data_IF_139018032708
#
_entry.id   IF_139018032708
#
_cell.length_a   1.000
_cell.length_b   1.000
_cell.length_c   1.000
_cell.angle_alpha   90.00
_cell.angle_beta   90.00
_cell.angle_gamma   90.00
#
_symmetry.space_group_name_H-M   'P 1'
#
loop_
_entity.id
_entity.type
_entity.pdbx_description
1 polymer ?
#
# COMPACT_ATOMS: atom_id res chain seq x y z
N UNK A 1 11.36 2.56 1.34
CA UNK A 1 10.01 2.18 1.06
C UNK A 1 8.89 2.55 2.59
N UNK A 2 8.01 2.49 2.53
CA UNK A 2 6.71 3.32 3.43
C UNK A 2 5.93 2.30 3.15
N UNK A 3 5.52 1.99 5.15
CA UNK A 3 4.46 1.29 5.37
C UNK A 3 2.99 2.10 5.74
N UNK A 4 1.98 1.61 5.36
CA UNK A 4 0.37 2.22 5.20
C UNK A 4 -0.23 1.03 5.50
N UNK A 5 -1.09 1.70 6.55
CA UNK A 5 -2.38 0.26 7.08
C UNK A 5 -3.72 0.78 6.79
N UNK A 6 -4.30 0.21 6.41
CA UNK A 6 -6.03 0.56 5.97
C UNK A 6 -6.36 0.07 7.38
N UNK A 7 -7.33 1.43 8.17
CA UNK A 7 -7.71 2.05 9.12
C UNK A 7 -9.17 1.10 9.76
N UNK A 8 -9.20 0.66 8.36
CA UNK A 8 -10.87 0.04 8.81
C UNK A 8 -10.61 -2.08 9.10
N UNK A 9 -9.34 -2.27 7.84
CA UNK A 9 -9.41 -3.31 7.78
C UNK A 9 -7.68 -3.98 8.83
N UNK A 10 -7.52 -3.04 8.88
CA UNK A 10 -5.75 -3.50 9.80
C UNK A 10 -4.60 -3.88 8.74
N UNK A 11 -5.36 -4.09 7.47
CA UNK A 11 -4.14 -4.78 6.38
C UNK A 11 -2.85 -3.37 6.07
N UNK A 12 -1.50 -4.30 6.37
CA UNK A 12 -0.51 -3.16 6.12
C UNK A 12 -0.17 -3.23 4.87
N UNK A 13 0.57 -2.52 3.74
CA UNK A 13 0.85 -2.45 2.59
C UNK A 13 2.12 -1.30 2.53
N UNK A 14 3.12 -2.17 1.60
CA UNK A 14 3.97 -1.54 1.01
C UNK A 14 3.74 -0.79 0.21
N UNK A 15 4.57 0.80 0.08
CA UNK A 15 4.48 1.61 -1.26
C UNK A 15 6.20 1.82 -1.26
N UNK A 16 6.42 2.14 -2.23
CA UNK A 16 7.77 2.78 -3.20
C UNK A 16 7.81 3.83 -2.63
N UNK A 17 8.95 4.39 -1.94
CA UNK A 17 9.22 5.61 -2.03
C UNK A 17 10.09 6.41 -2.99
N UNK A 18 11.16 5.40 -3.24
CA UNK A 18 12.14 6.00 -4.41
C UNK A 18 11.84 5.33 -6.05
N UNK A 19 12.22 5.89 -6.93
CA UNK A 19 12.41 5.63 -8.10
C UNK A 19 12.68 4.01 -8.41
N UNK A 20 13.90 3.95 -7.76
CA UNK A 20 14.47 2.52 -8.21
C UNK A 20 13.56 1.13 -6.75
N UNK A 21 12.95 1.96 -6.05
CA UNK A 21 11.98 0.84 -5.54
C UNK A 21 10.98 0.32 -6.47
N UNK A 22 10.62 1.08 -6.95
CA UNK A 22 9.16 0.81 -7.93
C UNK A 22 9.68 0.44 -9.19
N UNK A 23 10.76 0.57 -10.01
CA UNK A 23 11.52 -0.10 -11.00
C UNK A 23 11.71 -1.24 -10.79
N UNK A 24 12.06 -1.68 -9.69
CA UNK A 24 12.36 -2.99 -9.06
C UNK A 24 11.52 -3.99 -8.98
N UNK A 25 10.80 -3.73 -8.50
CA UNK A 25 9.18 -4.77 -9.56
C UNK A 25 8.89 -4.98 -7.92
N UNK A 26 9.62 -5.19 -7.17
CA UNK A 26 9.34 -6.23 -5.63
C UNK A 26 8.02 -5.47 -4.72
N UNK A 27 7.24 -4.14 -5.34
CA UNK A 27 6.17 -3.75 -4.49
C UNK A 27 4.92 -3.55 -5.44
N UNK A 28 5.79 -4.49 -6.65
CA UNK A 28 4.22 -4.19 -7.76
C UNK A 28 2.84 -5.00 -7.15
N UNK A 29 2.80 -6.26 -6.56
CA UNK A 29 2.30 -6.99 -5.56
C UNK A 29 1.14 -6.03 -4.71
N UNK A 30 1.73 -5.45 -4.18
CA UNK A 30 1.79 -4.69 -3.09
C UNK A 30 0.37 -3.77 -3.29
N UNK A 31 0.92 -2.80 -4.77
CA UNK A 31 0.46 -1.50 -5.45
C UNK A 31 -0.66 -2.36 -5.92
N UNK A 32 -0.63 -3.31 -6.60
CA UNK A 32 -1.97 -4.45 -7.32
C UNK A 32 -2.95 -4.58 -6.23
N UNK A 33 -2.57 -4.81 -5.00
CA UNK A 33 -3.87 -5.46 -3.93
C UNK A 33 -4.08 -4.09 -2.95
N UNK A 34 -3.74 -2.97 -3.04
CA UNK A 34 -3.58 -1.65 -1.98
C UNK A 34 -5.12 -1.52 -3.44
N UNK A 35 -4.85 -1.31 -4.76
CA UNK A 35 -5.73 -0.70 -5.72
C UNK A 35 -7.02 -1.71 -6.01
N UNK A 36 -7.14 -3.37 -6.06
CA UNK A 36 -7.77 -4.12 -5.32
C UNK A 36 -8.70 -3.77 -4.60
N UNK A 37 -7.97 -3.28 -2.82
CA UNK A 37 -8.79 -2.99 -1.95
C UNK A 37 -9.33 -1.90 -2.27
N UNK A 38 -9.01 -0.97 -2.47
CA UNK A 38 -9.81 0.59 -2.64
C UNK A 38 -10.77 0.40 -3.78
N UNK A 39 -11.03 -0.64 -4.66
CA UNK A 39 -12.14 -1.21 -5.56
C UNK A 39 -13.08 -2.00 -4.88
N UNK A 40 -12.63 -3.09 -4.31
CA UNK A 40 -13.67 -3.63 -3.34
C UNK A 40 -14.07 -2.88 -2.37
N UNK A 41 -14.01 -2.03 -1.06
CA UNK A 41 -13.38 -1.20 -0.35
C UNK A 41 -13.25 0.61 -0.70
N UNK A 42 -13.82 1.42 -1.12
CA UNK A 42 -13.81 2.71 -1.67
C UNK A 42 -13.74 3.44 -0.55
N UNK A 43 -14.43 2.89 0.63
CA UNK A 43 -14.52 4.12 1.63
C UNK A 43 -13.38 4.03 2.78
N UNK A 44 -12.44 2.73 2.25
CA UNK A 44 -11.37 2.68 3.49
C UNK A 44 -10.40 3.62 3.16
N UNK A 45 -9.73 3.90 4.32
CA UNK A 45 -8.72 5.19 4.48
C UNK A 45 -7.78 4.43 4.82
N UNK A 46 -6.07 4.86 4.32
CA UNK A 46 -4.77 4.09 4.60
C UNK A 46 -4.29 5.66 5.23
N UNK A 47 -3.76 5.08 6.30
CA UNK A 47 -2.58 5.72 7.07
C UNK A 47 -1.25 5.26 7.01
N UNK A 48 0.21 5.94 7.09
CA UNK A 48 1.20 5.84 6.93
C UNK A 48 1.30 5.19 8.52
N UNK A 49 2.21 4.30 8.64
CA UNK A 49 2.64 3.65 9.86
C UNK A 49 3.91 4.25 9.87
N UNK A 50 4.33 4.93 10.70
CA UNK A 50 5.86 5.23 10.67
C UNK A 50 6.59 3.60 11.90
N UNK A 51 7.46 2.36 11.45
CA UNK A 51 8.05 2.14 12.22
C UNK A 51 9.86 2.19 12.35
#
# INVERSE_FOLDING_TARGET
MKQIQCTKHKIEFQLPTTEEEFLSGNLHDQIEAIWEHSEKSPKCKFLEIQN
#
